data_IF_240825923358
#
_entry.id   IF_240825923358
#
_cell.length_a   1.000
_cell.length_b   1.000
_cell.length_c   1.000
_cell.angle_alpha   90.00
_cell.angle_beta   90.00
_cell.angle_gamma   90.00
#
_symmetry.space_group_name_H-M   'P 1'
#
loop_
_entity.id
_entity.type
_entity.pdbx_description
1 polymer ?
#
# COMPACT_ATOMS: atom_id res chain seq x y z
N UNK A 1 -42.10 -6.34 -20.62
CA UNK A 1 -40.98 -5.75 -21.07
C UNK A 1 -40.23 -5.02 -20.48
N UNK A 2 -40.39 -5.12 -18.91
CA UNK A 2 -39.26 -4.09 -18.31
C UNK A 2 -37.68 -4.73 -18.32
N UNK A 3 -37.85 -6.07 -18.34
CA UNK A 3 -36.47 -7.10 -17.96
C UNK A 3 -35.37 -6.21 -18.74
N UNK A 4 -35.74 -5.85 -20.36
CA UNK A 4 -34.90 -5.28 -20.82
C UNK A 4 -33.95 -4.30 -20.53
N UNK A 5 -34.99 -3.23 -19.90
CA UNK A 5 -34.79 -1.46 -19.72
C UNK A 5 -33.87 -1.74 -18.61
N UNK A 6 -33.72 -2.71 -17.30
CA UNK A 6 -33.02 -2.94 -16.02
C UNK A 6 -31.33 -3.22 -16.61
N UNK A 7 -31.23 -4.28 -18.24
CA UNK A 7 -29.94 -4.87 -18.74
C UNK A 7 -29.32 -3.14 -19.27
N UNK A 8 -29.34 -2.07 -19.66
CA UNK A 8 -29.11 -1.58 -20.42
C UNK A 8 -28.67 -0.14 -19.10
N UNK A 9 -29.47 -0.07 -18.59
CA UNK A 9 -28.93 1.04 -17.23
C UNK A 9 -27.82 0.49 -16.61
N UNK A 10 -27.59 -0.68 -16.51
CA UNK A 10 -26.79 -1.36 -15.98
C UNK A 10 -24.98 -1.15 -16.95
N UNK A 11 -25.29 -0.96 -18.24
CA UNK A 11 -24.07 -0.97 -18.47
C UNK A 11 -23.79 0.47 -18.93
N UNK A 12 -24.43 1.65 -18.87
CA UNK A 12 -24.36 2.95 -18.62
C UNK A 12 -23.96 3.28 -17.37
N UNK A 13 -23.58 2.94 -16.10
CA UNK A 13 -23.00 3.29 -15.15
C UNK A 13 -21.37 3.85 -15.20
N UNK A 14 -21.46 5.09 -15.09
CA UNK A 14 -20.23 5.71 -15.18
C UNK A 14 -19.04 4.69 -14.23
N UNK A 15 -18.10 3.70 -14.98
CA UNK A 15 -17.20 3.13 -14.24
C UNK A 15 -16.48 4.49 -13.14
N UNK A 16 -16.22 4.34 -12.25
CA UNK A 16 -15.61 5.10 -11.61
C UNK A 16 -14.21 4.99 -12.17
N UNK A 17 -12.90 6.00 -11.67
CA UNK A 17 -12.16 6.18 -12.76
C UNK A 17 -11.15 5.14 -11.90
N UNK A 18 -10.72 4.20 -12.42
CA UNK A 18 -9.62 3.50 -11.73
C UNK A 18 -8.66 4.21 -11.16
N UNK A 19 -8.58 4.56 -9.85
CA UNK A 19 -7.27 5.32 -9.78
C UNK A 19 -6.07 4.48 -9.99
N UNK A 20 -4.81 5.93 -10.23
CA UNK A 20 -3.44 5.81 -10.67
C UNK A 20 -2.38 5.26 -9.50
N UNK A 21 -3.42 4.90 -8.25
CA UNK A 21 -2.39 4.32 -7.32
C UNK A 21 -3.58 2.97 -6.56
N UNK A 22 -2.43 2.49 -5.36
CA UNK A 22 -2.91 1.77 -4.70
C UNK A 22 -2.23 1.80 -3.53
N UNK A 23 -3.19 1.38 -2.92
CA UNK A 23 -3.23 1.73 -0.87
C UNK A 23 -2.99 -0.35 -0.46
N UNK A 24 -1.51 -0.18 -0.01
CA UNK A 24 -1.22 -1.32 0.74
C UNK A 24 -1.54 -1.45 2.38
N UNK A 25 -2.05 -1.72 3.00
CA UNK A 25 -2.08 -2.08 4.32
C UNK A 25 -1.73 -3.02 5.09
N UNK A 26 -0.67 -2.25 5.92
CA UNK A 26 0.27 -3.20 6.33
C UNK A 26 -0.26 -4.15 7.98
N UNK A 27 -1.20 -4.98 7.70
CA UNK A 27 -1.81 -5.47 8.90
C UNK A 27 -1.16 -6.28 9.66
N UNK A 28 0.29 -6.65 9.22
CA UNK A 28 0.85 -7.19 10.48
C UNK A 28 1.84 -6.41 11.25
N UNK A 29 0.79 -6.62 12.25
CA UNK A 29 1.13 -5.91 13.31
C UNK A 29 2.83 -5.75 14.27
N UNK A 30 3.51 -7.19 14.05
CA UNK A 30 4.63 -7.80 14.45
C UNK A 30 5.94 -7.05 13.09
N UNK A 31 5.57 -7.70 12.02
CA UNK A 31 6.19 -7.48 10.88
C UNK A 31 7.07 -6.09 10.40
N UNK A 32 6.39 -5.06 11.00
CA UNK A 32 6.92 -3.24 9.78
C UNK A 32 7.30 -2.83 11.36
N UNK A 33 8.72 -2.40 11.17
CA UNK A 33 9.80 -1.07 11.54
C UNK A 33 10.07 -0.88 10.22
N UNK A 34 9.93 1.13 11.30
CA UNK A 34 10.63 1.74 10.52
C UNK A 34 12.28 1.45 10.78
N UNK A 35 13.00 1.82 9.52
CA UNK A 35 14.14 1.82 9.41
C UNK A 35 14.94 2.74 8.86
N UNK A 36 15.25 3.52 9.76
CA UNK A 36 16.29 4.68 9.62
C UNK A 36 17.81 4.16 9.62
N UNK A 37 18.31 4.57 8.40
CA UNK A 37 19.86 3.90 7.73
C UNK A 37 20.42 5.16 7.52
N UNK A 38 21.90 5.44 7.93
CA UNK A 38 23.20 6.11 7.81
C UNK A 38 23.08 7.59 8.68
N UNK A 39 24.41 8.21 8.30
CA UNK A 39 24.16 9.43 8.80
C UNK A 39 24.82 10.42 7.77
N UNK A 40 24.01 10.87 7.24
CA UNK A 40 23.56 12.12 6.42
C UNK A 40 24.06 11.90 4.86
N UNK A 41 22.91 11.31 4.12
CA UNK A 41 21.59 11.43 4.55
C UNK A 41 20.79 10.26 4.86
N UNK A 42 19.65 10.89 5.50
CA UNK A 42 18.61 9.48 6.29
C UNK A 42 17.85 8.91 5.38
N UNK A 43 18.06 8.18 5.14
CA UNK A 43 17.50 7.04 4.19
C UNK A 43 16.41 6.23 5.27
N UNK A 44 15.37 6.72 4.68
CA UNK A 44 13.66 5.85 5.25
C UNK A 44 13.50 4.85 4.81
N UNK A 45 13.08 3.77 5.41
CA UNK A 45 12.41 2.61 4.72
C UNK A 45 12.03 2.15 5.88
N UNK A 46 10.54 1.44 4.95
CA UNK A 46 9.91 0.54 5.95
C UNK A 46 10.07 -0.97 5.55
N UNK A 47 10.73 -1.54 6.30
CA UNK A 47 11.25 -3.41 5.60
C UNK A 47 9.83 -4.34 6.34
N UNK A 48 9.01 -4.80 4.93
CA UNK A 48 8.21 -5.77 6.02
C UNK A 48 8.87 -7.30 5.72
N UNK A 49 9.65 -7.62 6.47
CA UNK A 49 9.81 -9.05 6.59
C UNK A 49 9.13 -10.10 6.30
N UNK A 50 8.61 -10.17 5.25
CA UNK A 50 8.12 -11.35 4.64
C UNK A 50 9.12 -12.70 4.20
N UNK A 51 9.01 -13.67 4.98
CA UNK A 51 10.33 -14.54 4.31
C UNK A 51 9.41 -15.92 3.33
N UNK A 52 9.12 -15.82 2.39
CA UNK A 52 8.98 -17.40 1.99
C UNK A 52 10.07 -17.60 1.88
N UNK A 53 10.10 -19.03 1.98
CA UNK A 53 11.46 -20.08 2.01
C UNK A 53 12.15 -19.25 0.68
N UNK A 54 11.92 -18.89 -0.10
CA UNK A 54 12.43 -18.67 -1.62
C UNK A 54 12.80 -16.70 -1.26
N UNK A 55 12.46 -15.72 -0.67
CA UNK A 55 13.34 -14.59 -0.44
C UNK A 55 12.43 -13.98 0.54
N UNK A 56 12.88 -12.22 0.18
CA UNK A 56 12.58 -11.29 1.27
C UNK A 56 11.74 -10.37 0.20
N UNK A 57 10.72 -9.97 0.46
CA UNK A 57 9.92 -8.37 0.36
C UNK A 57 10.44 -7.43 1.12
N UNK A 58 10.62 -6.03 0.50
CA UNK A 58 11.21 -5.09 1.04
C UNK A 58 10.06 -3.72 0.67
N UNK A 59 9.59 -3.39 1.73
CA UNK A 59 8.31 -1.82 1.01
C UNK A 59 9.15 -0.42 1.64
N UNK A 60 9.95 -0.12 0.60
CA UNK A 60 11.25 1.11 1.16
C UNK A 60 10.92 1.99 -0.05
N UNK A 61 11.11 3.65 0.27
CA UNK A 61 11.75 4.51 -0.75
C UNK A 61 13.01 5.04 -0.02
N UNK A 62 14.56 5.06 -1.32
CA UNK A 62 15.84 5.67 -1.18
C UNK A 62 15.21 6.63 -1.60
N UNK A 63 15.96 7.65 -0.65
CA UNK A 63 15.80 9.09 -0.82
C UNK A 63 17.12 9.54 -0.23
N UNK A 64 18.01 10.66 -1.02
CA UNK A 64 19.28 11.17 -0.41
C UNK A 64 19.02 12.75 0.47
N UNK A 65 18.01 13.43 -1.09
CA UNK A 65 17.65 14.92 -0.33
C UNK A 65 16.48 14.86 0.00
N UNK A 66 15.95 15.66 0.56
CA UNK A 66 14.55 15.99 1.35
C UNK A 66 13.60 16.33 -0.11
N UNK A 67 14.33 17.19 -1.66
CA UNK A 67 13.34 17.31 -2.64
C UNK A 67 13.14 15.64 -3.14
N UNK A 68 13.57 14.94 -2.89
CA UNK A 68 13.78 13.69 -3.23
C UNK A 68 12.34 12.69 -2.23
N UNK A 69 12.19 13.26 -1.18
CA UNK A 69 10.96 12.61 -0.22
C UNK A 69 9.97 12.05 -0.93
N UNK A 70 9.38 11.06 -1.19
CA UNK A 70 8.18 10.10 -1.59
C UNK A 70 6.96 11.10 -1.33
N UNK A 71 6.19 10.83 -2.53
CA UNK A 71 4.57 11.55 -2.44
C UNK A 71 4.42 11.41 -1.08
N UNK A 72 3.42 11.81 -0.36
CA UNK A 72 2.75 11.30 0.62
C UNK A 72 0.93 12.21 0.29
N UNK A 73 0.54 11.07 0.88
CA UNK A 73 -1.32 11.59 0.86
C UNK A 73 -2.06 10.82 2.79
N UNK A 74 -2.89 11.89 2.90
CA UNK A 74 -3.87 12.23 3.99
C UNK A 74 -4.98 11.53 3.76
N UNK A 75 -5.26 10.34 4.18
CA UNK A 75 -6.70 10.15 4.20
C UNK A 75 -7.36 9.47 5.39
N UNK A 76 -8.66 9.19 5.62
CA UNK A 76 -9.75 8.71 6.74
C UNK A 76 -9.55 7.41 6.51
N UNK A 77 -9.78 6.06 7.73
CA UNK A 77 -9.31 4.87 7.59
C UNK A 77 -10.97 4.49 6.64
N UNK A 78 -12.11 5.09 6.33
CA UNK A 78 -13.10 4.67 5.56
C UNK A 78 -12.97 5.02 4.02
N UNK A 79 -11.92 6.09 3.66
CA UNK A 79 -11.55 6.58 2.12
C UNK A 79 -10.57 5.66 1.88
N UNK A 80 -9.59 5.24 2.55
CA UNK A 80 -9.09 3.77 2.68
C UNK A 80 -9.24 2.84 2.37
N UNK A 81 -10.92 2.11 2.91
CA UNK A 81 -11.59 1.09 2.79
C UNK A 81 -11.97 1.04 1.08
N UNK A 82 -12.19 2.55 0.61
CA UNK A 82 -13.37 2.35 -0.24
C UNK A 82 -11.98 2.75 -1.40
N UNK A 83 -11.21 2.87 -1.20
CA UNK A 83 -9.87 2.49 -2.78
C UNK A 83 -9.70 1.28 -2.80
N UNK A 84 -10.72 0.24 -2.61
CA UNK A 84 -9.75 -1.20 -2.54
C UNK A 84 -8.69 -1.61 -2.08
N UNK A 85 -8.36 -1.58 -0.31
CA UNK A 85 -6.61 -1.51 -0.75
C UNK A 85 -6.42 -2.88 -0.39
N UNK A 86 -5.56 -3.23 -0.89
CA UNK A 86 -4.66 -4.85 -0.41
C UNK A 86 -3.97 -5.24 0.83
N UNK A 87 -4.53 -5.79 1.42
CA UNK A 87 -4.11 -6.24 3.17
C UNK A 87 -2.30 -7.18 2.49
N UNK A 88 -1.61 -6.48 3.70
CA UNK A 88 -0.19 -8.08 3.09
C UNK A 88 -0.57 -8.68 3.88
N UNK A 89 -1.31 -9.30 4.44
CA UNK A 89 -1.63 -10.72 4.60
C UNK A 89 -2.61 -11.23 3.47
N UNK A 90 -2.93 -10.63 2.77
CA UNK A 90 -3.92 -11.12 1.68
C UNK A 90 -2.62 -11.54 0.37
N UNK A 91 -1.46 -11.64 0.89
CA UNK A 91 -0.36 -11.52 -0.60
C UNK A 91 0.55 -12.50 -0.23
N UNK A 92 0.07 -13.75 -0.58
CA UNK A 92 0.24 -15.19 -0.19
C UNK A 92 1.86 -15.49 -0.70
N UNK A 93 2.25 -15.21 -1.28
CA UNK A 93 3.44 -15.20 -2.77
C UNK A 93 4.05 -14.57 -3.22
N UNK A 94 5.44 -14.70 -3.61
CA UNK A 94 6.32 -13.70 -4.49
C UNK A 94 6.06 -13.50 -5.59
N UNK A 95 4.90 -14.10 -6.26
CA UNK A 95 4.81 -13.79 -7.88
C UNK A 95 4.05 -12.88 -7.93
N UNK A 96 2.90 -12.93 -6.53
CA UNK A 96 1.94 -11.66 -6.58
C UNK A 96 2.60 -10.40 -5.43
N UNK A 97 3.86 -10.57 -4.86
CA UNK A 97 4.63 -8.82 -4.86
C UNK A 97 5.24 -8.87 -6.02
N UNK A 98 5.68 -9.98 -7.01
CA UNK A 98 5.98 -9.25 -7.90
C UNK A 98 5.35 -8.06 -9.16
N UNK A 99 4.05 -8.82 -9.49
CA UNK A 99 2.82 -7.98 -10.01
C UNK A 99 2.89 -6.72 -9.49
N UNK A 100 2.65 -6.77 -8.24
CA UNK A 100 2.25 -5.53 -7.65
C UNK A 100 3.30 -4.57 -7.87
N UNK A 101 4.98 -5.15 -7.43
CA UNK A 101 6.30 -4.52 -8.12
C UNK A 101 6.57 -3.65 -9.20
N UNK A 102 5.61 -4.63 -10.03
CA UNK A 102 5.70 -3.99 -11.64
C UNK A 102 4.78 -3.32 -12.55
N UNK A 103 3.56 -3.16 -11.68
CA UNK A 103 2.23 -2.21 -11.89
C UNK A 103 2.85 -0.87 -11.92
N UNK A 104 2.51 -0.51 -13.03
CA UNK A 104 2.53 1.55 -13.28
C UNK A 104 1.94 1.90 -12.15
N UNK A 105 1.17 1.71 -11.32
CA UNK A 105 0.59 2.95 -10.29
C UNK A 105 1.67 2.99 -8.93
N UNK A 106 1.07 4.20 -9.11
CA UNK A 106 2.04 4.66 -7.16
C UNK A 106 1.71 3.47 -6.33
N UNK A 107 2.17 3.43 -5.42
CA UNK A 107 2.18 2.22 -4.31
C UNK A 107 2.19 2.90 -2.96
N UNK A 108 0.64 3.23 -2.08
CA UNK A 108 0.83 3.84 -0.73
C UNK A 108 0.52 3.30 0.53
N UNK A 109 1.29 3.13 1.12
CA UNK A 109 1.02 2.27 2.69
C UNK A 109 0.58 3.00 4.00
N UNK A 110 -0.26 2.19 4.43
CA UNK A 110 -0.86 2.31 5.79
C UNK A 110 0.10 1.81 6.37
N UNK A 111 0.84 2.30 7.50
CA UNK A 111 1.72 1.89 8.33
C UNK A 111 1.45 0.72 9.18
N UNK A 112 1.48 -0.54 10.00
CA UNK A 112 1.35 -1.13 10.45
C UNK A 112 1.14 -0.18 12.05
N UNK A 113 2.36 0.83 12.29
CA UNK A 113 1.92 1.19 13.46
C UNK A 113 0.44 2.22 13.73
N UNK A 114 0.06 2.53 12.87
CA UNK A 114 -1.36 3.27 12.36
C UNK A 114 -2.36 2.22 12.56
N UNK A 115 -2.28 1.72 11.81
CA UNK A 115 -3.60 0.35 11.47
C UNK A 115 -3.61 -0.44 12.50
N UNK A 116 -2.47 -1.05 13.14
CA UNK A 116 -2.66 -1.78 14.29
C UNK A 116 -2.84 -0.64 15.87
N UNK A 117 -3.11 0.56 15.77
CA UNK A 117 -3.67 1.25 16.68
C UNK A 117 -5.02 1.51 17.06
N UNK A 118 -5.56 1.77 18.16
CA UNK A 118 -6.67 1.97 18.03
C UNK A 118 -7.36 3.33 17.45
N UNK A 119 -6.46 3.98 16.33
CA UNK A 119 -6.68 5.54 16.33
C UNK A 119 -7.56 4.77 14.77
N UNK A 120 -7.64 3.69 14.42
CA UNK A 120 -8.57 3.38 13.27
C UNK A 120 -9.97 3.43 12.99
N UNK A 121 -9.88 3.26 14.89
CA UNK A 121 -11.36 3.57 15.22
C UNK A 121 -11.96 5.03 15.52
N UNK A 122 -10.99 5.79 15.16
CA UNK A 122 -11.56 7.29 15.49
C UNK A 122 -12.16 7.83 14.09
N UNK A 123 -13.33 8.36 13.66
CA UNK A 123 -13.82 8.44 12.72
C UNK A 123 -13.49 9.92 11.77
N UNK A 124 -12.76 10.53 13.08
CA UNK A 124 -12.11 11.94 12.43
C UNK A 124 -10.59 11.64 12.08
N UNK A 125 -10.12 10.70 12.53
CA UNK A 125 -8.85 10.32 12.30
C UNK A 125 -8.56 10.38 11.15
N UNK A 126 -7.16 11.20 10.56
CA UNK A 126 -6.68 10.80 9.33
C UNK A 126 -5.32 10.16 9.47
N UNK A 127 -4.76 9.33 8.17
CA UNK A 127 -3.73 8.87 8.80
C UNK A 127 -2.79 9.81 7.03
N UNK A 128 -1.54 10.03 7.37
CA UNK A 128 -0.46 9.51 6.51
C UNK A 128 0.00 8.34 5.83
N UNK A 129 -0.13 8.34 4.27
CA UNK A 129 0.13 7.66 3.47
C UNK A 129 1.39 8.10 3.02
N UNK A 130 2.32 6.64 3.11
CA UNK A 130 3.55 7.17 1.72
C UNK A 130 3.91 6.56 0.96
N UNK A 131 4.62 7.05 -0.34
CA UNK A 131 4.45 6.11 -1.51
C UNK A 131 6.13 5.53 -1.26
N UNK A 132 5.94 4.30 -1.78
CA UNK A 132 6.81 3.16 -1.29
C UNK A 132 7.64 2.55 -2.95
N UNK A 133 7.99 1.90 -2.75
CA UNK A 133 8.37 0.69 -4.25
C UNK A 133 8.66 -0.49 -3.59
N UNK A 134 8.52 -1.57 -4.43
CA UNK A 134 8.46 -3.08 -3.81
C UNK A 134 10.13 -3.45 -4.02
N UNK A 135 10.73 -3.85 -3.41
CA UNK A 135 11.81 -4.67 -3.67
C UNK A 135 11.90 -5.90 -3.41
N UNK A 136 12.53 -6.79 -4.49
CA UNK A 136 12.89 -8.49 -4.02
C UNK A 136 13.57 -9.19 -3.99
N UNK A 137 13.97 -9.84 -2.96
CA UNK A 137 15.49 -10.15 -3.13
C UNK A 137 15.24 -12.07 -3.39
N UNK A 138 16.01 -12.84 -3.66
CA UNK A 138 15.48 -14.34 -3.97
C UNK A 138 16.69 -15.04 -2.95
N UNK A 139 16.39 -15.50 -1.98
CA UNK A 139 17.52 -16.79 -1.88
C UNK A 139 17.77 -17.45 -2.81
N UNK A 140 19.49 -17.54 -2.29
CA UNK A 140 20.40 -18.36 -3.10
C UNK A 140 20.68 -19.73 -3.21
#
# INVERSE_FOLDING_TARGET
MWKLILLLLFWFLPQLPTSDYVVLIVDDCQLAKYVERGENPKRFFIALHYKDERGLVTLGHNYIYPEDKPATMTMSYPKILQSNPIFTSDINDLLSWAKLAINKKKIFILLSSDYCSGKRFVSNQSFMLYEVKIGLELNE
#
